data_IF_719835510346
#
_entry.id   IF_719835510346
#
_cell.length_a   1.000
_cell.length_b   1.000
_cell.length_c   1.000
_cell.angle_alpha   90.00
_cell.angle_beta   90.00
_cell.angle_gamma   90.00
#
_symmetry.space_group_name_H-M   'P 1'
#
loop_
_entity.id
_entity.type
_entity.pdbx_description
1 polymer ?
#
# COMPACT_ATOMS: atom_id res chain seq x y z
N UNK A 1 12.82 14.46 7.60
CA UNK A 1 12.45 15.08 8.75
C UNK A 1 13.15 15.24 9.98
N UNK A 2 13.64 14.31 10.54
CA UNK A 2 14.71 15.06 11.44
C UNK A 2 15.97 16.40 11.36
N UNK A 3 16.51 15.91 10.31
CA UNK A 3 17.23 17.05 9.38
C UNK A 3 16.57 18.26 9.07
N UNK A 4 15.26 18.69 8.77
CA UNK A 4 14.52 19.82 8.82
C UNK A 4 13.92 20.25 10.21
N UNK A 5 13.80 19.53 11.25
CA UNK A 5 13.70 20.13 12.51
C UNK A 5 14.67 20.42 13.26
N UNK A 6 15.82 19.86 12.74
CA UNK A 6 17.21 21.15 13.21
C UNK A 6 17.47 21.70 12.73
N UNK A 7 17.33 22.16 11.28
CA UNK A 7 17.13 23.38 10.51
C UNK A 7 16.16 24.30 11.18
N UNK A 8 14.79 24.05 11.58
CA UNK A 8 14.28 25.47 12.35
C UNK A 8 14.57 25.36 13.98
N UNK A 9 15.51 25.06 13.76
CA UNK A 9 16.43 25.16 15.83
C UNK A 9 16.62 27.02 15.86
N UNK A 10 16.71 27.23 15.22
CA UNK A 10 17.26 28.81 14.59
C UNK A 10 16.05 29.92 14.80
N UNK A 11 15.05 29.36 13.89
CA UNK A 11 13.78 29.73 13.57
C UNK A 11 12.80 30.09 14.89
N UNK A 12 12.79 29.17 15.47
CA UNK A 12 12.09 28.91 16.86
C UNK A 12 12.67 29.54 18.13
N UNK A 13 14.21 29.96 18.00
CA UNK A 13 15.09 30.17 19.08
C UNK A 13 15.31 28.53 20.15
N UNK A 14 14.97 27.86 19.55
CA UNK A 14 15.21 26.48 20.53
C UNK A 14 16.15 26.09 20.67
N UNK A 15 16.18 25.09 22.11
CA UNK A 15 17.57 24.49 22.25
C UNK A 15 17.34 22.74 21.57
N UNK A 16 16.64 22.50 21.61
CA UNK A 16 16.37 20.59 21.19
C UNK A 16 15.42 20.46 20.62
N UNK A 17 15.34 19.39 20.11
CA UNK A 17 14.46 18.90 19.60
C UNK A 17 13.66 17.46 20.33
N UNK A 18 12.71 17.33 20.21
CA UNK A 18 11.71 16.46 20.92
C UNK A 18 11.27 15.44 19.84
N UNK A 19 10.52 14.25 19.86
CA UNK A 19 10.14 13.21 19.01
C UNK A 19 9.43 12.28 19.80
N UNK A 20 8.02 12.04 19.19
CA UNK A 20 6.85 10.63 20.03
C UNK A 20 8.05 9.65 19.98
N UNK A 21 9.08 9.14 19.69
CA UNK A 21 9.58 7.73 19.21
C UNK A 21 9.92 7.03 20.39
N UNK A 22 9.32 5.51 20.52
CA UNK A 22 9.65 4.82 21.79
C UNK A 22 10.79 3.61 20.97
N UNK A 23 11.55 3.62 22.17
CA UNK A 23 12.33 2.01 21.73
C UNK A 23 11.80 1.11 21.47
N UNK A 24 11.91 0.16 20.33
CA UNK A 24 11.87 -0.67 19.99
C UNK A 24 10.24 -1.09 19.64
N UNK A 25 9.79 0.00 19.59
CA UNK A 25 8.37 -0.03 19.30
C UNK A 25 8.17 -0.22 17.54
N UNK A 26 8.67 0.13 16.82
CA UNK A 26 8.77 -0.50 15.49
C UNK A 26 9.89 -0.73 15.25
N UNK A 27 9.43 -2.18 14.82
CA UNK A 27 10.85 -3.42 14.63
C UNK A 27 11.85 -2.92 13.61
N UNK A 28 11.44 -2.16 12.65
CA UNK A 28 12.56 -2.18 10.98
C UNK A 28 13.11 -0.71 11.41
N UNK A 29 12.51 0.61 12.23
CA UNK A 29 13.01 2.30 12.68
C UNK A 29 13.30 2.23 13.99
N UNK A 30 13.44 1.44 14.96
CA UNK A 30 12.76 1.84 16.30
C UNK A 30 13.93 0.90 16.81
N UNK A 31 14.57 0.26 16.66
CA UNK A 31 15.75 -0.74 16.90
C UNK A 31 16.59 0.40 18.09
N UNK A 32 17.77 0.29 18.77
CA UNK A 32 18.53 0.71 19.67
C UNK A 32 19.82 1.80 18.26
N UNK A 33 20.09 0.50 17.80
CA UNK A 33 21.01 1.24 16.95
C UNK A 33 20.57 1.69 15.32
N UNK A 34 19.50 1.59 14.73
CA UNK A 34 18.99 2.27 13.65
C UNK A 34 18.45 3.88 14.73
N UNK A 35 17.75 4.24 15.64
CA UNK A 35 17.75 5.00 16.51
C UNK A 35 19.26 6.08 16.65
N UNK A 36 20.23 5.24 16.55
CA UNK A 36 21.11 5.61 17.05
C UNK A 36 22.05 6.20 15.51
N UNK A 37 21.83 5.05 14.22
CA UNK A 37 22.04 5.74 13.23
C UNK A 37 21.52 6.97 12.52
N UNK A 38 20.08 6.96 12.75
CA UNK A 38 19.63 8.42 12.96
C UNK A 38 19.64 9.47 13.20
N UNK A 39 20.08 9.53 14.43
CA UNK A 39 20.55 10.55 15.51
C UNK A 39 21.86 11.28 15.05
N UNK A 40 23.11 10.05 14.59
CA UNK A 40 24.14 10.85 14.13
C UNK A 40 23.82 11.54 12.90
N UNK A 41 23.28 10.73 11.52
CA UNK A 41 22.62 11.03 10.30
C UNK A 41 22.10 12.30 10.44
N UNK A 42 21.27 13.16 11.18
CA UNK A 42 20.30 13.83 11.08
C UNK A 42 21.58 15.20 11.98
N UNK A 43 22.27 14.94 12.47
CA UNK A 43 22.83 15.42 13.58
C UNK A 43 22.55 16.13 14.48
N UNK A 44 21.82 15.00 14.84
CA UNK A 44 20.92 16.02 16.22
C UNK A 44 21.46 14.99 17.76
N UNK A 45 22.95 14.42 17.52
CA UNK A 45 23.46 14.16 18.77
C UNK A 45 23.30 14.75 19.88
N UNK A 46 22.57 13.98 21.17
CA UNK A 46 23.01 14.98 22.29
C UNK A 46 21.47 16.07 22.60
N UNK A 47 21.12 16.34 21.47
CA UNK A 47 19.96 17.66 21.51
C UNK A 47 18.59 16.46 20.60
N UNK A 48 18.35 15.65 21.27
CA UNK A 48 17.18 14.86 20.55
C UNK A 48 16.70 13.77 21.67
N UNK A 49 15.37 14.58 22.21
CA UNK A 49 14.69 14.07 23.10
C UNK A 49 13.90 12.95 22.87
N UNK A 50 13.31 11.90 23.47
CA UNK A 50 12.39 10.84 23.42
C UNK A 50 11.66 10.83 24.29
N UNK A 51 10.55 11.70 24.71
CA UNK A 51 9.88 11.80 26.41
C UNK A 51 9.29 10.67 26.43
N UNK A 52 8.92 9.57 25.83
CA UNK A 52 8.31 8.68 26.09
C UNK A 52 9.36 7.20 26.41
N UNK A 53 10.71 7.25 25.98
CA UNK A 53 11.34 5.97 26.87
C UNK A 53 12.65 6.44 27.25
N UNK A 54 12.63 8.03 27.72
CA UNK A 54 13.86 8.49 27.99
C UNK A 54 14.84 7.44 28.82
N UNK A 55 14.24 7.87 30.04
CA UNK A 55 14.58 6.44 31.08
C UNK A 55 15.18 5.04 30.51
N UNK A 56 14.75 4.87 29.34
CA UNK A 56 15.49 3.26 28.95
C UNK A 56 16.59 4.08 27.84
N UNK A 57 16.82 5.22 27.79
CA UNK A 57 18.09 5.72 26.99
C UNK A 57 18.90 6.47 27.64
N UNK A 58 20.45 6.97 26.84
CA UNK A 58 21.30 8.04 27.48
C UNK A 58 20.64 9.19 27.69
N UNK A 59 21.11 9.91 28.96
CA UNK A 59 20.89 11.46 29.05
C UNK A 59 21.22 12.12 28.14
N UNK A 60 20.43 12.85 27.75
CA UNK A 60 20.75 14.25 26.51
C UNK A 60 21.08 15.33 27.36
N UNK A 61 21.61 16.56 26.62
CA UNK A 61 21.84 17.90 27.17
C UNK A 61 20.79 18.64 28.05
N UNK A 62 19.70 18.45 27.18
CA UNK A 62 18.80 19.37 28.22
C UNK A 62 18.50 18.63 29.57
N UNK A 63 18.44 17.35 29.56
CA UNK A 63 18.28 16.51 30.74
C UNK A 63 19.26 16.94 31.90
N UNK A 64 20.66 17.02 31.47
CA UNK A 64 22.28 17.51 32.06
C UNK A 64 21.51 18.58 32.53
N UNK A 65 21.46 19.15 31.80
CA UNK A 65 21.29 21.20 31.87
C UNK A 65 20.10 21.59 32.72
N UNK A 66 19.36 20.21 33.35
CA UNK A 66 17.86 20.27 33.72
C UNK A 66 16.60 21.34 33.73
N UNK A 67 17.04 21.76 32.07
CA UNK A 67 15.81 21.96 30.72
C UNK A 67 14.53 20.73 31.28
N UNK A 68 14.74 19.86 31.20
CA UNK A 68 14.13 18.80 31.41
C UNK A 68 14.39 18.23 32.70
N UNK A 69 13.56 17.72 33.65
CA UNK A 69 13.03 17.05 34.19
C UNK A 69 13.11 15.40 33.93
N UNK A 70 14.23 14.47 34.08
CA UNK A 70 14.18 13.13 33.41
C UNK A 70 13.32 12.10 34.66
N UNK A 71 12.97 12.48 35.57
CA UNK A 71 12.05 11.66 36.51
C UNK A 71 10.56 11.90 36.14
N UNK A 72 10.11 13.07 35.42
CA UNK A 72 9.20 13.20 34.67
C UNK A 72 8.88 12.39 33.57
N UNK A 73 9.84 12.24 33.24
CA UNK A 73 9.92 11.17 31.53
C UNK A 73 10.01 9.87 31.77
N UNK A 74 9.18 9.20 30.71
CA UNK A 74 8.68 7.82 30.12
C UNK A 74 9.56 6.93 30.22
N UNK A 75 9.59 5.66 30.39
CA UNK A 75 10.23 4.55 30.33
C UNK A 75 9.49 3.43 29.52
N UNK A 76 8.55 3.94 28.89
CA UNK A 76 8.12 2.91 27.60
C UNK A 76 8.55 2.33 26.85
N UNK A 77 8.86 0.90 26.03
CA UNK A 77 9.71 -0.07 25.00
C UNK A 77 8.55 -0.87 24.50
N UNK A 78 9.57 -1.48 24.06
CA UNK A 78 8.66 -2.70 22.89
C UNK A 78 7.50 -2.04 22.07
N UNK A 79 6.82 -3.33 21.74
CA UNK A 79 6.05 -3.19 20.72
C UNK A 79 4.42 -2.57 20.84
N UNK A 80 4.07 -2.98 22.05
CA UNK A 80 2.79 -2.66 22.71
C UNK A 80 2.06 -0.89 22.79
N UNK A 81 1.04 -0.68 22.41
CA UNK A 81 0.86 0.56 22.68
C UNK A 81 0.28 0.86 24.38
N UNK A 82 -0.12 -0.20 25.03
CA UNK A 82 -0.87 0.08 26.62
C UNK A 82 -0.38 1.26 27.22
N UNK A 83 0.88 1.07 27.61
CA UNK A 83 1.17 2.21 28.28
C UNK A 83 0.78 3.46 27.27
N UNK A 84 1.35 4.32 26.40
CA UNK A 84 0.78 4.95 25.14
C UNK A 84 -0.81 5.90 25.51
N UNK A 85 -1.74 4.67 25.07
CA UNK A 85 -3.06 4.47 25.24
C UNK A 85 -3.31 5.31 26.67
N UNK A 86 -2.72 4.32 27.59
CA UNK A 86 -2.99 5.01 29.16
C UNK A 86 -2.43 6.60 29.30
N UNK A 87 -1.44 6.57 29.02
CA UNK A 87 -1.06 8.07 28.92
C UNK A 87 -1.38 9.49 28.40
N UNK A 88 -2.37 8.67 26.87
CA UNK A 88 -3.25 9.53 25.98
C UNK A 88 -4.58 9.84 26.91
N UNK A 89 -5.30 8.90 27.60
CA UNK A 89 -6.34 8.89 28.36
C UNK A 89 -6.53 9.62 29.71
N UNK A 90 -5.06 9.95 30.18
CA UNK A 90 -4.69 10.40 30.90
C UNK A 90 -4.45 12.15 30.90
N UNK A 91 -3.92 12.06 30.16
CA UNK A 91 -4.18 13.65 29.54
C UNK A 91 -4.99 13.91 29.04
N UNK A 92 -6.64 13.55 29.05
CA UNK A 92 -7.60 13.77 28.23
C UNK A 92 -7.95 13.74 26.45
N UNK A 93 -7.26 12.92 26.04
CA UNK A 93 -7.29 12.40 24.96
C UNK A 93 -8.41 11.34 24.71
N UNK A 94 -9.41 11.13 23.59
CA UNK A 94 -10.47 10.19 23.84
C UNK A 94 -9.91 8.84 23.03
N UNK A 95 -10.27 8.33 23.86
CA UNK A 95 -9.61 6.53 23.41
C UNK A 95 -10.19 5.89 21.95
N UNK A 96 -11.12 6.84 21.76
CA UNK A 96 -11.48 6.16 20.56
C UNK A 96 -11.69 7.09 19.32
N UNK A 97 -10.57 8.37 19.28
CA UNK A 97 -9.77 9.06 18.73
C UNK A 97 -8.07 8.16 18.19
N UNK A 98 -8.22 7.69 19.15
CA UNK A 98 -6.81 7.16 19.13
C UNK A 98 -6.50 5.94 18.07
N UNK A 99 -5.80 6.38 16.70
CA UNK A 99 -5.93 5.84 15.98
C UNK A 99 -5.09 4.52 16.24
N UNK A 100 -5.62 2.95 14.94
CA UNK A 100 -5.06 2.02 15.21
C UNK A 100 -3.47 2.14 14.23
N UNK A 101 -2.40 1.09 14.73
CA UNK A 101 -1.49 1.67 13.87
C UNK A 101 -1.52 0.93 12.77
N UNK A 102 -1.13 2.17 12.42
CA UNK A 102 -0.86 1.71 10.17
C UNK A 102 -0.15 0.54 9.94
N UNK A 103 -1.16 0.12 9.04
CA UNK A 103 -0.07 -0.97 8.27
C UNK A 103 0.34 -0.19 7.48
N UNK A 104 1.68 -0.89 7.10
CA UNK A 104 2.80 0.31 6.25
C UNK A 104 2.54 0.70 4.94
N UNK A 105 3.09 2.04 4.97
CA UNK A 105 2.22 2.69 2.93
C UNK A 105 2.27 1.31 2.22
N UNK A 106 1.03 1.11 1.41
CA UNK A 106 1.21 0.27 0.61
C UNK A 106 2.18 0.62 -0.70
N UNK A 107 3.30 1.99 -1.20
CA UNK A 107 3.78 1.86 -2.10
C UNK A 107 5.51 1.44 -1.32
N UNK A 108 5.17 1.12 -0.41
CA UNK A 108 6.51 0.34 0.40
C UNK A 108 6.77 -1.25 0.02
N UNK A 109 5.37 -2.09 -0.49
CA UNK A 109 5.51 -3.15 -1.22
C UNK A 109 5.95 -2.59 -2.48
N UNK A 110 6.89 -3.66 -3.35
CA UNK A 110 7.62 -3.25 -4.30
C UNK A 110 6.76 -3.82 -5.54
N UNK A 111 5.78 -4.37 -5.52
CA UNK A 111 4.77 -5.41 -6.72
C UNK A 111 3.99 -3.81 -6.75
N UNK A 112 3.46 -3.82 -5.44
CA UNK A 112 2.20 -2.40 -5.85
C UNK A 112 2.78 -1.33 -6.54
N UNK A 113 4.51 -0.60 -5.76
CA UNK A 113 4.85 0.21 -6.74
C UNK A 113 5.54 0.09 -8.24
N UNK A 114 5.29 -1.08 -8.52
CA UNK A 114 5.90 -1.29 -9.93
C UNK A 114 4.65 -1.10 -10.72
N UNK A 115 3.75 -1.71 -10.15
CA UNK A 115 1.96 -1.44 -10.85
C UNK A 115 1.91 -0.09 -10.95
N UNK A 116 1.98 0.92 -9.75
CA UNK A 116 1.58 2.24 -9.97
C UNK A 116 2.89 2.98 -10.85
N UNK A 117 3.88 2.54 -10.79
CA UNK A 117 5.30 3.26 -11.77
C UNK A 117 4.58 3.21 -13.23
N UNK A 118 3.75 1.76 -13.47
CA UNK A 118 3.80 1.70 -14.84
C UNK A 118 2.23 1.78 -15.28
N UNK A 119 1.61 2.32 -14.38
CA UNK A 119 0.53 3.37 -14.49
C UNK A 119 0.94 4.76 -14.84
N UNK A 120 1.40 5.13 -13.85
CA UNK A 120 1.66 6.18 -14.43
C UNK A 120 2.65 7.00 -15.69
N UNK A 121 3.71 5.52 -15.97
CA UNK A 121 4.11 5.76 -17.65
C UNK A 121 2.83 5.73 -18.73
N UNK A 122 1.84 4.64 -18.50
CA UNK A 122 0.96 4.34 -19.73
C UNK A 122 0.04 5.70 -20.13
N UNK A 123 -0.31 6.93 -18.64
CA UNK A 123 -0.92 8.09 -19.18
C UNK A 123 -0.10 9.02 -19.63
N UNK A 124 1.66 8.85 -19.43
CA UNK A 124 2.47 9.54 -19.83
C UNK A 124 1.80 10.57 -20.91
N UNK A 125 1.87 11.59 -20.92
CA UNK A 125 2.12 13.40 -20.36
C UNK A 125 1.03 13.41 -19.35
N UNK A 126 -0.05 12.82 -19.10
CA UNK A 126 -1.35 13.12 -18.43
C UNK A 126 -0.65 12.32 -17.11
N UNK A 127 -2.18 12.54 -16.24
CA UNK A 127 -1.78 11.79 -14.98
C UNK A 127 -3.14 10.48 -14.83
N UNK A 128 -2.59 9.94 -14.38
CA UNK A 128 -3.87 8.44 -13.86
C UNK A 128 -4.74 9.11 -13.27
N UNK A 129 -6.63 8.58 -13.11
CA UNK A 129 -7.51 9.06 -12.14
C UNK A 129 -7.19 8.12 -10.97
N UNK A 130 -7.79 8.21 -9.83
CA UNK A 130 -7.86 7.36 -8.72
C UNK A 130 -8.47 5.53 -9.04
N UNK A 131 -9.48 5.59 -9.96
CA UNK A 131 -9.95 4.82 -10.43
C UNK A 131 -8.65 3.54 -11.43
N UNK A 132 -8.19 4.08 -11.65
CA UNK A 132 -6.80 3.36 -12.39
C UNK A 132 -6.01 3.15 -11.19
N UNK A 133 -5.57 3.78 -10.43
CA UNK A 133 -4.46 3.44 -9.07
C UNK A 133 -5.05 2.43 -7.93
N UNK A 134 -6.22 2.45 -8.14
CA UNK A 134 -7.06 1.41 -7.14
C UNK A 134 -6.78 0.30 -7.53
N UNK A 135 -6.98 -0.17 -8.90
CA UNK A 135 -6.72 -1.24 -9.83
C UNK A 135 -5.23 -1.90 -9.52
N UNK A 136 -4.12 -0.60 -8.87
CA UNK A 136 -2.86 -1.38 -8.89
C UNK A 136 -2.68 -2.27 -7.67
N UNK A 137 -3.63 -1.39 -6.65
CA UNK A 137 -3.67 -2.65 -5.32
C UNK A 137 -4.90 -4.13 -5.23
N UNK A 138 -5.78 -3.69 -5.76
CA UNK A 138 -6.92 -4.76 -5.80
C UNK A 138 -6.69 -5.55 -6.92
N UNK A 139 -6.17 -7.05 -6.49
CA UNK A 139 -6.65 -8.12 -7.89
C UNK A 139 -5.06 -8.63 -8.31
N UNK A 140 -4.92 -9.43 -9.18
CA UNK A 140 -4.00 -9.35 -10.25
C UNK A 140 -4.03 -8.71 -11.43
N UNK A 141 -3.55 -7.51 -11.54
CA UNK A 141 -2.86 -6.62 -13.03
C UNK A 141 -2.23 -7.63 -14.01
N UNK A 142 -2.87 -7.60 -15.19
CA UNK A 142 -2.20 -7.96 -16.46
C UNK A 142 -2.17 -6.65 -17.14
N UNK A 143 -1.12 -6.39 -18.34
CA UNK A 143 -1.03 -5.55 -19.04
C UNK A 143 -1.66 -6.33 -20.38
N UNK A 144 -2.35 -6.22 -21.15
CA UNK A 144 -3.04 -6.62 -22.04
C UNK A 144 -2.41 -5.85 -23.47
N UNK A 145 -2.38 -4.56 -23.66
CA UNK A 145 -1.74 -3.44 -24.56
C UNK A 145 -1.12 -2.53 -23.50
N UNK A 146 -0.93 -1.38 -24.52
CA UNK A 146 -0.01 -0.03 -24.00
C UNK A 146 -1.34 0.75 -23.20
N UNK A 147 -3.01 0.53 -23.57
CA UNK A 147 -3.95 1.31 -23.53
C UNK A 147 -4.91 0.36 -22.11
N UNK A 148 -4.80 -1.15 -22.56
CA UNK A 148 -5.45 -1.84 -21.73
C UNK A 148 -5.40 -2.59 -20.67
N UNK A 149 -5.82 -2.95 -19.50
CA UNK A 149 -4.56 -3.61 -18.36
C UNK A 149 -6.46 -4.29 -17.88
N UNK A 150 -6.26 -5.56 -17.53
CA UNK A 150 -7.34 -7.07 -16.68
C UNK A 150 -6.61 -6.93 -15.13
N UNK A 151 -7.76 -6.79 -14.69
CA UNK A 151 -7.83 -6.72 -13.12
C UNK A 151 -8.73 -7.94 -12.73
N UNK A 152 -7.94 -9.36 -12.40
CA UNK A 152 -8.44 -10.45 -11.54
C UNK A 152 -8.52 -10.36 -10.16
N UNK A 153 -9.64 -10.18 -9.14
CA UNK A 153 -9.88 -10.68 -8.04
C UNK A 153 -8.96 -12.01 -7.31
N UNK A 154 -8.68 -12.32 -5.97
CA UNK A 154 -7.60 -13.08 -5.48
C UNK A 154 -8.83 -13.78 -4.73
N UNK A 155 -9.39 -12.89 -4.13
CA UNK A 155 -10.52 -13.16 -2.81
C UNK A 155 -11.80 -13.16 -3.42
N UNK A 156 -12.72 -13.79 -2.45
CA UNK A 156 -14.44 -12.90 -2.31
C UNK A 156 -14.42 -11.54 -1.62
N UNK A 157 -13.21 -11.08 -1.12
CA UNK A 157 -13.18 -9.79 -0.19
C UNK A 157 -12.84 -8.69 -1.84
N UNK A 158 -11.74 -8.83 -2.29
CA UNK A 158 -11.63 -8.34 -3.48
C UNK A 158 -12.79 -8.69 -4.81
N UNK A 159 -13.64 -9.11 -5.10
CA UNK A 159 -14.70 -9.44 -5.66
C UNK A 159 -15.84 -8.56 -5.46
N UNK A 160 -15.97 -8.07 -3.34
CA UNK A 160 -16.83 -7.21 -3.39
C UNK A 160 -16.09 -5.88 -3.20
N UNK A 161 -14.97 -5.78 -3.54
CA UNK A 161 -14.36 -4.01 -4.06
C UNK A 161 -14.89 -3.78 -5.23
N UNK A 162 -14.18 -5.10 -6.16
CA UNK A 162 -14.22 -4.71 -7.41
C UNK A 162 -15.84 -4.24 -8.44
N UNK A 163 -16.41 -5.25 -7.60
CA UNK A 163 -18.13 -4.74 -7.79
C UNK A 163 -18.52 -3.16 -7.24
N UNK A 164 -17.74 -2.59 -6.68
CA UNK A 164 -17.82 -1.15 -6.19
C UNK A 164 -17.39 0.00 -7.33
N UNK A 165 -16.42 -0.79 -8.32
CA UNK A 165 -15.96 -0.20 -9.17
C UNK A 165 -16.19 0.46 -10.39
N UNK A 166 -17.76 0.67 -9.94
CA UNK A 166 -18.40 1.04 -11.44
C UNK A 166 -18.10 2.34 -11.84
N UNK A 167 -17.47 2.82 -12.84
CA UNK A 167 -17.13 4.17 -13.37
C UNK A 167 -16.45 3.63 -14.61
N UNK A 168 -16.75 4.89 -15.48
CA UNK A 168 -16.80 5.20 -17.23
C UNK A 168 -15.00 4.22 -17.80
N UNK A 169 -15.53 3.41 -18.36
CA UNK A 169 -14.24 3.12 -19.05
C UNK A 169 -14.15 1.47 -18.01
N UNK A 170 -14.41 1.12 -17.10
CA UNK A 170 -14.36 -0.21 -17.17
C UNK A 170 -15.70 -0.86 -17.14
N UNK A 171 -15.58 -2.19 -17.50
CA UNK A 171 -16.11 -3.53 -18.60
C UNK A 171 -15.86 -4.60 -17.34
N UNK A 172 -16.79 -5.01 -16.93
CA UNK A 172 -16.76 -5.93 -16.06
C UNK A 172 -16.56 -7.40 -16.66
N UNK A 173 -16.04 -8.77 -16.15
CA UNK A 173 -15.29 -9.85 -17.14
C UNK A 173 -16.24 -10.84 -15.59
N UNK A 174 -16.63 -12.14 -16.07
CA UNK A 174 -17.10 -13.16 -15.41
C UNK A 174 -17.38 -14.43 -16.22
N UNK A 175 -17.05 -15.76 -16.10
CA UNK A 175 -17.32 -16.64 -16.66
C UNK A 175 -18.53 -17.29 -16.30
N UNK A 176 -19.69 -17.55 -17.27
CA UNK A 176 -21.30 -18.31 -17.07
C UNK A 176 -20.58 -19.46 -16.53
N UNK A 177 -22.01 -19.78 -15.78
CA UNK A 177 -22.37 -21.22 -15.47
C UNK A 177 -21.12 -21.85 -14.39
N UNK A 178 -20.03 -21.15 -14.38
CA UNK A 178 -19.10 -21.95 -13.23
C UNK A 178 -18.56 -20.47 -12.07
N UNK A 179 -18.42 -20.53 -10.40
CA UNK A 179 -17.63 -20.27 -9.66
C UNK A 179 -16.21 -19.39 -9.93
N UNK A 180 -16.18 -18.41 -10.09
CA UNK A 180 -14.96 -17.71 -10.77
C UNK A 180 -14.66 -16.35 -9.90
N UNK A 181 -13.54 -15.52 -10.46
CA UNK A 181 -13.29 -14.44 -9.76
C UNK A 181 -14.18 -13.14 -10.97
N UNK A 182 -14.32 -12.01 -9.93
CA UNK A 182 -15.10 -11.09 -10.73
C UNK A 182 -13.54 -10.37 -11.31
N UNK A 183 -13.51 -9.89 -12.62
CA UNK A 183 -12.84 -9.41 -13.02
C UNK A 183 -13.65 -7.63 -13.89
N UNK A 184 -11.71 -7.03 -13.78
CA UNK A 184 -12.52 -5.58 -14.78
C UNK A 184 -11.15 -5.58 -15.90
N UNK A 185 -11.78 -5.12 -17.27
CA UNK A 185 -11.14 -4.81 -17.74
C UNK A 185 -11.42 -3.50 -18.00
N UNK A 186 -9.70 -2.36 -17.84
CA UNK A 186 -10.17 -0.89 -18.42
C UNK A 186 -9.17 -0.42 -19.28
N UNK A 187 -9.78 0.59 -20.15
CA UNK A 187 -9.00 1.11 -21.35
C UNK A 187 -10.12 1.30 -22.71
N UNK A 188 -9.54 1.55 -23.94
CA UNK A 188 -10.17 1.02 -24.93
C UNK A 188 -9.66 -0.43 -25.63
N UNK A 189 -10.74 -1.98 -24.69
CA UNK A 189 -10.40 -3.00 -25.29
C UNK A 189 -10.44 -3.58 -26.82
N UNK A 190 -9.85 -3.82 -27.47
CA UNK A 190 -10.01 -4.75 -28.60
C UNK A 190 -11.17 -6.09 -28.48
N UNK A 191 -11.25 -6.71 -29.82
CA UNK A 191 -12.35 -7.65 -29.22
C UNK A 191 -10.92 -8.87 -28.46
N UNK A 192 -10.02 -8.90 -29.58
CA UNK A 192 -8.72 -9.85 -29.07
C UNK A 192 -8.38 -9.24 -27.40
N UNK A 193 -8.10 -8.19 -27.05
CA UNK A 193 -8.23 -8.28 -25.65
C UNK A 193 -9.48 -8.50 -24.85
N UNK A 194 -10.63 -8.95 -25.20
CA UNK A 194 -11.74 -9.01 -24.52
C UNK A 194 -11.26 -10.60 -24.63
N UNK A 195 -11.12 -11.42 -25.38
CA UNK A 195 -10.56 -13.15 -25.70
C UNK A 195 -9.86 -13.24 -24.79
N UNK A 196 -8.40 -12.56 -24.77
CA UNK A 196 -7.26 -12.68 -23.92
C UNK A 196 -8.01 -12.73 -22.28
N UNK A 197 -8.70 -11.22 -22.24
CA UNK A 197 -9.75 -10.97 -20.46
C UNK A 197 -10.17 -12.25 -20.40
N UNK A 198 -10.90 -12.71 -21.00
CA UNK A 198 -12.08 -13.49 -21.06
C UNK A 198 -11.38 -15.12 -20.58
N UNK A 199 -10.13 -15.72 -21.24
CA UNK A 199 -8.91 -17.03 -21.21
C UNK A 199 -8.64 -16.40 -19.59
N UNK A 200 -7.73 -15.37 -19.58
CA UNK A 200 -7.24 -15.56 -18.28
C UNK A 200 -8.06 -15.38 -16.83
N UNK A 201 -9.56 -14.75 -17.20
CA UNK A 201 -10.42 -14.29 -16.04
C UNK A 201 -10.77 -16.15 -15.68
N UNK A 202 -10.95 -16.87 -17.02
CA UNK A 202 -11.45 -18.50 -16.99
C UNK A 202 -9.79 -19.37 -16.29
N UNK A 203 -9.06 -18.97 -16.34
CA UNK A 203 -7.76 -20.00 -15.45
C UNK A 203 -7.76 -19.36 -14.22
N UNK A 204 -8.23 -18.04 -13.70
CA UNK A 204 -7.78 -18.19 -12.05
C UNK A 204 -9.40 -17.98 -11.49
N UNK A 205 -10.53 -18.92 -12.12
CA UNK A 205 -11.59 -19.71 -11.68
C UNK A 205 -11.88 -21.04 -11.39
N UNK A 206 -12.67 -21.60 -11.40
CA UNK A 206 -12.86 -23.01 -11.23
C UNK A 206 -12.98 -23.48 -12.51
N UNK A 207 -13.58 -23.00 -13.53
CA UNK A 207 -13.93 -23.11 -15.09
C UNK A 207 -12.33 -23.50 -15.76
N UNK A 208 -11.32 -23.47 -15.03
CA UNK A 208 -9.88 -23.42 -16.18
C UNK A 208 -9.70 -24.94 -16.25
N UNK A 209 -9.43 -24.83 -17.47
CA UNK A 209 -9.22 -26.08 -17.87
C UNK A 209 -10.46 -26.71 -18.55
N UNK A 210 -11.99 -26.31 -19.11
CA UNK A 210 -12.83 -26.38 -19.56
C UNK A 210 -13.20 -25.90 -21.01
N UNK A 211 -13.56 -25.85 -21.88
CA UNK A 211 -13.95 -25.83 -23.16
C UNK A 211 -15.61 -25.25 -23.36
N UNK A 212 -15.38 -24.08 -23.91
CA UNK A 212 -16.76 -23.86 -24.37
C UNK A 212 -17.06 -23.12 -24.02
N UNK A 213 -16.72 -22.84 -22.64
CA UNK A 213 -16.96 -21.94 -21.73
C UNK A 213 -17.58 -20.42 -22.50
N UNK A 214 -18.48 -19.73 -21.79
CA UNK A 214 -18.53 -18.00 -22.53
C UNK A 214 -18.51 -17.28 -20.79
N UNK A 215 -17.91 -16.31 -20.97
CA UNK A 215 -17.32 -15.18 -20.60
C UNK A 215 -18.24 -13.84 -20.84
N UNK A 216 -19.41 -13.37 -19.27
CA UNK A 216 -20.09 -12.68 -19.46
C UNK A 216 -18.95 -11.01 -19.40
N UNK A 217 -19.67 -9.80 -20.41
CA UNK A 217 -19.09 -8.63 -19.92
C UNK A 217 -20.18 -7.42 -20.11
N UNK A 218 -19.72 -6.25 -19.17
CA UNK A 218 -20.65 -5.19 -19.34
C UNK A 218 -20.19 -4.04 -18.29
N UNK A 219 -20.72 -2.86 -18.60
CA UNK A 219 -20.37 -1.61 -17.81
C UNK A 219 -20.62 -1.96 -16.22
N UNK A 220 -22.03 -2.89 -16.38
CA UNK A 220 -22.66 -3.63 -14.46
C UNK A 220 -22.11 -4.37 -14.18
N UNK A 221 -21.42 -4.86 -12.68
CA UNK A 221 -21.18 -6.39 -12.64
C UNK A 221 -22.11 -7.36 -12.39
N UNK A 222 -23.50 -6.31 -12.22
CA UNK A 222 -24.72 -7.18 -11.97
C UNK A 222 -25.77 -7.21 -12.97
N UNK A 223 -24.75 -6.85 -13.76
CA UNK A 223 -26.13 -7.07 -15.35
C UNK A 223 -25.28 -7.29 -16.60
N UNK A 224 -24.75 -8.39 -17.39
CA UNK A 224 -23.46 -8.25 -18.41
C UNK A 224 -24.50 -7.97 -19.79
N UNK A 225 -24.13 -7.31 -20.58
CA UNK A 225 -24.59 -6.66 -21.98
C UNK A 225 -24.51 -7.87 -23.23
N UNK A 226 -23.22 -8.48 -22.86
CA UNK A 226 -22.61 -9.11 -24.04
C UNK A 226 -21.65 -10.99 -23.37
N UNK A 227 -21.55 -10.94 -24.20
CA UNK A 227 -20.74 -12.21 -24.31
C UNK A 227 -19.80 -13.00 -25.43
N UNK A 228 -18.71 -13.63 -24.61
CA UNK A 228 -17.57 -13.63 -25.22
C UNK A 228 -17.21 -15.13 -25.49
N UNK A 229 -16.73 -16.28 -26.19
CA UNK A 229 -16.15 -17.36 -25.77
C UNK A 229 -14.89 -17.06 -25.18
N UNK A 230 -14.70 -18.01 -24.26
CA UNK A 230 -12.71 -18.09 -23.07
C UNK A 230 -12.23 -19.17 -23.62
N UNK A 231 -11.52 -18.87 -24.51
CA UNK A 231 -10.07 -20.00 -24.40
C UNK A 231 -9.72 -20.44 -23.63
N UNK A 232 -9.36 -21.45 -23.45
CA UNK A 232 -8.19 -22.78 -22.43
C UNK A 232 -6.52 -22.00 -22.76
N UNK A 233 -5.90 -21.07 -21.88
CA UNK A 233 -4.90 -21.11 -21.55
C UNK A 233 -4.28 -21.49 -20.30
N UNK A 234 -2.65 -21.35 -20.49
CA UNK A 234 -1.75 -22.45 -19.66
C UNK A 234 -1.58 -20.72 -18.39
N UNK A 235 -0.94 -21.44 -17.31
CA UNK A 235 -0.24 -20.16 -16.41
C UNK A 235 0.98 -19.43 -17.33
N UNK A 236 1.71 -19.99 -17.80
CA UNK A 236 2.93 -19.11 -18.34
C UNK A 236 2.12 -18.37 -19.77
N UNK A 237 1.00 -18.49 -20.09
CA UNK A 237 0.68 -17.65 -20.85
C UNK A 237 -0.39 -16.64 -20.01
N UNK A 238 -0.22 -16.40 -19.22
CA UNK A 238 -1.15 -15.76 -18.37
C UNK A 238 0.02 -14.19 -17.82
N UNK A 239 0.85 -15.24 -17.17
CA UNK A 239 2.43 -14.74 -16.66
C UNK A 239 2.76 -13.48 -17.52
N UNK A 240 2.81 -14.06 -19.14
CA UNK A 240 3.55 -13.15 -19.97
C UNK A 240 2.77 -11.61 -19.96
N UNK A 241 1.43 -11.57 -19.42
CA UNK A 241 0.74 -10.21 -19.30
C UNK A 241 0.88 -9.69 -18.07
N UNK A 242 1.86 -10.08 -16.88
CA UNK A 242 2.03 -9.75 -15.56
C UNK A 242 3.36 -8.93 -15.76
N UNK A 243 3.10 -7.85 -14.79
CA UNK A 243 4.35 -6.79 -14.63
C UNK A 243 5.74 -7.80 -13.45
N UNK A 244 6.67 -7.81 -14.22
CA UNK A 244 7.75 -8.73 -13.65
C UNK A 244 8.66 -7.78 -13.16
N UNK A 245 9.30 -8.28 -11.71
CA UNK A 245 10.11 -7.26 -11.03
C UNK A 245 11.70 -7.67 -12.04
N UNK A 246 11.88 -8.67 -12.37
CA UNK A 246 13.05 -9.49 -12.86
C UNK A 246 13.31 -8.59 -13.98
N UNK A 247 12.19 -8.23 -15.31
CA UNK A 247 12.13 -7.68 -16.18
C UNK A 247 12.70 -6.06 -16.46
N UNK A 248 12.79 -4.97 -15.24
CA UNK A 248 12.90 -4.00 -15.02
C UNK A 248 14.07 -3.35 -14.38
N UNK A 249 15.33 -4.33 -14.15
CA UNK A 249 16.66 -3.86 -13.75
C UNK A 249 17.39 -3.48 -14.92
N UNK A 250 16.93 -2.51 -16.43
CA UNK A 250 17.93 -1.90 -17.26
C UNK A 250 18.54 -0.73 -16.17
N UNK A 251 19.66 -0.78 -15.48
CA UNK A 251 19.92 0.64 -15.08
C UNK A 251 20.70 1.92 -16.01
#
# INVERSE_FOLDING_TARGET
MLKKAKGLLETYNASFVITGEILGQRPMSQRRESMNSIVRESGLKDILLRPLCARKLKETLPERMGFVDREALGCITGRGRKDQIMLAVKYGINKETIPTPAGGCLLTDEQISLKVKNTFERFHPAMPGKEDLILDIVGRKFCLDESTVLVVSRSEEENGILSTLISPGNIFVKIADVPGPLSIVRGNPTKDNMLKAAAICMRYGKGRGLNGQMALYGPDPYNFADCIESPVVTEEYCVTFQLDLNKGISL
#
